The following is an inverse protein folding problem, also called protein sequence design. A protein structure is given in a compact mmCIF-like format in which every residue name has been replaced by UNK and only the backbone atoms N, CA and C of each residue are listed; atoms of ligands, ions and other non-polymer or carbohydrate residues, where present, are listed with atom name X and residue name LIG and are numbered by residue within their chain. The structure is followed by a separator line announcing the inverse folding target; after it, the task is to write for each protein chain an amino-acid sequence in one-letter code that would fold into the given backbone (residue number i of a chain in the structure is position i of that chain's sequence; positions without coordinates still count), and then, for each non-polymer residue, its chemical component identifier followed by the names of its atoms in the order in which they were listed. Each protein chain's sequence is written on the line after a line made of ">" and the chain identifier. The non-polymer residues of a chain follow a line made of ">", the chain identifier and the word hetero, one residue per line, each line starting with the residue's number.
data_IF_626505703883
#
_entry.id   IF_626505703883
#
_cell.length_a   1.000
_cell.length_b   1.000
_cell.length_c   1.000
_cell.angle_alpha   90.00
_cell.angle_beta   90.00
_cell.angle_gamma   90.00
#
_symmetry.space_group_name_H-M   'P 1'
#
loop_
_entity.id
_entity.type
_entity.pdbx_description
1 polymer ?
#
# COMPACT_ATOMS: atom_id res chain seq x y z
N UNK A 1 11.71 10.97 10.82
CA UNK A 1 10.30 10.61 9.72
C UNK A 1 9.48 10.23 9.80
N UNK A 2 8.11 11.05 10.02
CA UNK A 2 6.91 10.93 10.08
C UNK A 2 6.58 9.50 9.67
N UNK A 3 5.56 8.37 10.42
CA UNK A 3 5.75 7.07 9.57
C UNK A 3 4.55 6.93 8.66
N UNK A 4 4.36 5.90 8.59
CA UNK A 4 3.64 6.18 7.26
C UNK A 4 2.18 6.71 7.35
N UNK A 5 1.37 7.80 6.86
CA UNK A 5 0.36 8.36 7.43
C UNK A 5 -0.88 7.65 7.77
N UNK A 6 -0.72 6.33 7.04
CA UNK A 6 -2.16 5.42 7.03
C UNK A 6 -1.58 4.08 7.66
N UNK A 7 -2.81 3.45 8.63
CA UNK A 7 -2.61 2.09 8.79
C UNK A 7 -2.06 1.01 7.92
N UNK A 8 -1.16 0.10 7.68
CA UNK A 8 -0.71 -0.59 6.44
C UNK A 8 -1.60 -1.61 5.60
N UNK A 9 -2.95 -1.89 6.56
CA UNK A 9 -4.06 -2.59 6.00
C UNK A 9 -5.49 -1.35 5.39
N UNK A 10 -4.94 -0.58 5.29
CA UNK A 10 -5.94 0.76 4.49
C UNK A 10 -6.10 0.42 2.82
N UNK A 11 -7.58 0.17 2.87
CA UNK A 11 -8.74 0.02 1.46
C UNK A 11 -8.31 1.39 0.39
N UNK A 12 -8.47 2.51 0.85
CA UNK A 12 -8.45 3.74 0.32
C UNK A 12 -7.94 4.96 0.86
N UNK A 13 -6.92 5.80 0.39
CA UNK A 13 -6.60 7.20 0.96
C UNK A 13 -7.40 8.02 0.49
N UNK A 14 -8.08 8.88 1.09
CA UNK A 14 -8.81 10.25 0.64
C UNK A 14 -7.69 11.61 1.23
N UNK A 15 -7.77 12.28 0.29
CA UNK A 15 -7.08 13.39 0.29
C UNK A 15 -7.93 14.80 0.41
N UNK A 16 -8.11 15.13 1.33
CA UNK A 16 -9.07 15.97 1.69
C UNK A 16 -7.90 17.82 0.96
N UNK A 17 -7.78 18.46 0.01
CA UNK A 17 -7.88 19.41 -0.24
C UNK A 17 -8.04 21.13 0.58
N UNK A 18 -7.26 21.54 0.79
CA UNK A 18 -8.28 23.02 1.55
C UNK A 18 -8.91 23.52 0.59
N UNK A 19 -9.83 24.10 1.10
CA UNK A 19 -10.99 25.41 0.49
C UNK A 19 -11.39 26.10 1.11
N UNK A 20 -10.56 27.44 0.67
CA UNK A 20 -11.34 28.54 1.69
C UNK A 20 -12.08 29.50 0.55
N UNK A 21 -13.18 29.26 0.61
CA UNK A 21 -14.20 30.38 0.48
C UNK A 21 -13.65 31.89 -0.21
N UNK A 22 -13.98 32.45 -1.03
CA UNK A 22 -13.95 33.78 -1.35
C UNK A 22 -13.82 34.76 -0.23
N UNK A 23 -15.59 34.41 -0.13
CA UNK A 23 -16.40 35.36 1.21
C UNK A 23 -16.44 34.58 2.24
N UNK A 24 -15.41 34.99 3.25
CA UNK A 24 -15.90 33.91 4.84
C UNK A 24 -16.21 35.35 5.43
N UNK A 25 -17.24 35.80 5.93
CA UNK A 25 -17.62 36.94 6.67
C UNK A 25 -17.45 36.50 8.13
N UNK A 26 -17.09 35.09 8.11
CA UNK A 26 -16.92 34.46 10.09
C UNK A 26 -16.36 33.95 10.17
N UNK A 27 -15.81 33.30 9.38
CA UNK A 27 -13.96 32.68 9.68
C UNK A 27 -13.99 31.08 9.86
N UNK A 28 -15.01 30.09 9.60
CA UNK A 28 -15.70 29.18 10.11
C UNK A 28 -15.68 28.22 9.22
N UNK A 29 -15.30 28.56 7.59
CA UNK A 29 -15.59 28.19 6.55
C UNK A 29 -14.18 27.20 5.73
N UNK A 30 -12.95 27.46 6.83
CA UNK A 30 -11.33 26.71 6.25
C UNK A 30 -11.53 24.77 6.50
N UNK A 31 -11.40 24.17 5.15
CA UNK A 31 -11.29 22.86 5.88
C UNK A 31 -9.65 22.58 5.38
N UNK A 32 -9.35 22.34 6.66
CA UNK A 32 -7.90 21.99 6.32
C UNK A 32 -7.14 21.09 5.69
N UNK A 33 -5.84 20.72 4.85
CA UNK A 33 -5.43 19.88 4.18
C UNK A 33 -5.27 18.54 5.05
N UNK A 34 -6.16 18.01 4.35
CA UNK A 34 -6.00 16.49 5.70
C UNK A 34 -5.98 15.02 4.53
N UNK A 35 -6.19 14.07 5.38
CA UNK A 35 -6.21 12.78 4.94
C UNK A 35 -6.87 11.77 5.55
N UNK A 36 -7.59 10.86 4.82
CA UNK A 36 -8.63 10.25 5.28
C UNK A 36 -8.50 8.61 4.99
N UNK A 37 -8.22 7.65 5.99
CA UNK A 37 -7.58 6.21 5.81
C UNK A 37 -9.02 5.84 5.81
N UNK A 38 -9.42 4.77 4.80
CA UNK A 38 -10.60 4.53 4.52
C UNK A 38 -10.69 2.68 4.75
N UNK A 39 -11.19 2.30 5.14
CA UNK A 39 -11.82 0.57 5.23
C UNK A 39 -13.13 0.28 4.58
N UNK A 40 -13.46 -0.70 3.46
CA UNK A 40 -14.73 -0.97 3.52
C UNK A 40 -15.29 -1.60 4.68
N UNK A 41 -16.85 -1.19 4.75
CA UNK A 41 -17.25 -1.70 5.88
C UNK A 41 -17.56 -3.25 5.61
N UNK A 42 -17.40 -3.89 4.69
CA UNK A 42 -17.77 -5.23 4.19
C UNK A 42 -16.24 -5.80 3.28
N UNK A 43 -16.37 -7.04 3.52
CA UNK A 43 -15.36 -7.66 2.37
C UNK A 43 -15.94 -7.57 1.00
N UNK A 44 -14.94 -7.75 0.44
CA UNK A 44 -13.33 -8.12 0.07
C UNK A 44 -12.81 -6.69 0.43
N UNK A 45 -11.54 -6.40 1.80
CA UNK A 45 -10.43 -5.34 1.86
C UNK A 45 -9.57 -5.82 0.79
N UNK A 46 -9.47 -4.73 -0.16
CA UNK A 46 -8.39 -4.20 -1.00
C UNK A 46 -6.95 -4.42 -0.37
N UNK A 47 -6.70 -3.85 1.38
CA UNK A 47 -5.60 -3.42 1.69
C UNK A 47 -5.03 -4.55 2.74
N UNK A 48 -5.66 -5.67 2.76
CA UNK A 48 -5.89 -6.88 3.40
C UNK A 48 -4.73 -7.58 3.02
N UNK A 49 -3.57 -8.37 3.35
CA UNK A 49 -2.67 -9.15 2.84
C UNK A 49 -3.29 -10.24 2.14
N UNK A 50 -2.70 -10.09 0.72
CA UNK A 50 -2.99 -10.88 -0.85
C UNK A 50 -4.26 -10.40 -1.06
N UNK A 51 -5.29 -9.31 -0.70
CA UNK A 51 -6.60 -8.80 -1.30
C UNK A 51 -6.28 -8.53 -2.56
N UNK A 52 -5.56 -7.86 -2.91
CA UNK A 52 -4.80 -7.19 -4.24
C UNK A 52 -5.56 -5.78 -4.24
N UNK A 53 -4.96 -4.51 -4.14
CA UNK A 53 -5.48 -3.10 -4.61
C UNK A 53 -5.72 -1.84 -3.47
N UNK A 54 -5.02 -2.65 -2.61
CA UNK A 54 -4.36 -1.86 -1.45
C UNK A 54 -3.53 -0.57 -1.93
N UNK A 55 -3.42 0.72 -1.15
CA UNK A 55 -2.47 1.67 -1.73
C UNK A 55 -1.39 1.42 -1.20
N UNK A 56 -0.84 0.53 -0.55
CA UNK A 56 0.77 0.07 -0.37
C UNK A 56 0.59 -1.10 -0.60
N UNK A 57 1.91 -2.06 -0.88
CA UNK A 57 2.13 -3.27 -0.53
C UNK A 57 2.78 -3.26 0.95
N UNK A 58 2.44 -4.67 1.52
CA UNK A 58 2.42 -5.19 2.98
C UNK A 58 2.94 -6.86 2.87
N UNK A 59 3.38 -7.10 3.71
CA UNK A 59 3.83 -8.67 3.33
C UNK A 59 2.40 -9.11 3.74
N UNK A 60 2.43 -10.70 2.93
CA UNK A 60 1.62 -11.66 2.57
C UNK A 60 1.18 -11.06 1.29
N UNK A 61 0.91 -9.91 0.70
CA UNK A 61 0.25 -8.87 -0.70
C UNK A 61 1.51 -10.08 -1.92
N UNK A 62 1.06 -10.48 -2.87
CA UNK A 62 0.78 -11.13 -4.13
C UNK A 62 1.35 -9.47 -4.89
N UNK A 63 2.47 -9.73 -5.91
CA UNK A 63 2.68 -8.37 -7.02
C UNK A 63 2.93 -9.06 -8.14
N UNK A 64 3.28 -8.37 -9.42
CA UNK A 64 3.52 -8.93 -10.52
C UNK A 64 4.12 -7.73 -10.93
N UNK A 65 5.23 -7.98 -11.76
CA UNK A 65 5.68 -7.31 -12.56
C UNK A 65 5.32 -6.37 -13.34
N UNK A 66 5.44 -4.93 -13.78
CA UNK A 66 3.99 -3.90 -13.93
C UNK A 66 5.45 -3.22 -15.30
N UNK A 67 6.36 -3.40 -15.48
CA UNK A 67 7.43 -3.15 -16.24
C UNK A 67 8.64 -2.15 -15.45
N UNK A 68 9.28 -1.28 -15.98
CA UNK A 68 10.13 -0.37 -15.42
C UNK A 68 10.78 -0.55 -14.68
N UNK A 69 11.11 -1.96 -13.50
CA UNK A 69 11.31 -2.03 -12.56
C UNK A 69 10.12 -1.84 -11.72
N UNK A 70 9.27 -1.58 -11.79
CA UNK A 70 8.11 -1.42 -10.59
C UNK A 70 7.03 -2.85 -10.56
N UNK A 71 6.69 -3.15 -9.83
CA UNK A 71 5.61 -4.07 -9.12
C UNK A 71 4.23 -3.29 -8.80
N UNK A 72 3.36 -3.69 -9.04
CA UNK A 72 2.23 -3.55 -8.76
C UNK A 72 1.29 -4.68 -7.74
N UNK A 73 0.63 -4.79 -6.82
CA UNK A 73 -0.11 -5.59 -5.79
C UNK A 73 -1.07 -6.23 -6.92
N UNK A 74 -1.41 -7.62 -6.71
CA UNK A 74 -2.26 -8.30 -7.10
C UNK A 74 -3.40 -9.20 -6.56
N UNK A 75 -4.17 -9.72 -6.25
CA UNK A 75 -4.94 -10.51 -5.56
C UNK A 75 -4.25 -11.79 -5.56
N UNK A 76 -3.92 -12.62 -4.76
CA UNK A 76 -3.00 -13.57 -3.94
C UNK A 76 -3.80 -15.03 -5.13
N UNK A 77 -5.05 -14.92 -5.18
CA UNK A 77 -6.28 -16.00 -5.45
C UNK A 77 -6.04 -16.18 -7.06
N UNK A 78 -5.30 -15.34 -7.61
CA UNK A 78 -4.79 -15.49 -9.39
C UNK A 78 -6.05 -15.26 -10.26
N UNK A 79 -7.67 -14.37 -9.69
CA UNK A 79 -8.82 -14.14 -9.72
C UNK A 79 -8.34 -12.40 -10.03
N UNK A 80 -7.51 -11.90 -10.38
CA UNK A 80 -7.16 -10.37 -10.50
C UNK A 80 -7.16 -10.02 -12.06
N UNK A 81 -7.07 -9.04 -12.74
CA UNK A 81 -6.68 -8.49 -14.08
C UNK A 81 -5.23 -9.06 -14.19
N UNK A 82 -4.23 -9.52 -13.78
CA UNK A 82 -2.85 -9.65 -13.61
C UNK A 82 -2.74 -11.36 -12.89
N UNK A 83 -2.22 -12.33 -12.92
CA UNK A 83 -2.08 -13.68 -11.85
C UNK A 83 -0.77 -12.74 -11.66
N UNK A 84 -0.52 -12.61 -9.97
CA UNK A 84 0.89 -12.98 -9.24
C UNK A 84 1.54 -13.84 -10.22
N UNK A 85 3.06 -12.85 -9.42
CA UNK A 85 4.39 -13.32 -10.00
C UNK A 85 5.16 -13.80 -8.83
N UNK A 86 5.06 -12.79 -7.78
CA UNK A 86 5.66 -13.20 -6.46
C UNK A 86 4.92 -13.07 -4.92
N UNK A 87 5.45 -13.40 -4.20
CA UNK A 87 4.50 -12.95 -3.23
C UNK A 87 5.42 -12.46 -1.77
N UNK A 88 5.06 -11.46 -1.12
CA UNK A 88 6.27 -11.25 -0.34
C UNK A 88 5.87 -11.59 0.94
N UNK A 89 7.20 -12.31 1.42
CA UNK A 89 7.05 -13.20 2.31
C UNK A 89 7.66 -12.97 4.07
N UNK A 90 8.02 -11.65 3.53
CA UNK A 90 8.67 -10.87 4.79
C UNK A 90 9.78 -9.90 4.43
N UNK A 91 9.25 -8.56 5.56
CA UNK A 91 9.78 -7.00 5.19
C UNK A 91 11.50 -7.41 5.82
N UNK A 92 12.39 -6.43 5.89
CA UNK A 92 13.47 -6.60 6.68
C UNK A 92 14.11 -5.05 6.70
N UNK A 93 15.29 -4.75 7.38
CA UNK A 93 15.58 -3.31 7.53
C UNK A 93 16.46 -3.27 5.92
N UNK A 94 17.28 -4.22 5.79
CA UNK A 94 18.55 -4.29 4.96
C UNK A 94 18.36 -6.33 3.75
N UNK A 95 18.74 -5.21 2.63
CA UNK A 95 18.34 -6.30 1.68
C UNK A 95 19.41 -7.92 2.24
N UNK A 96 20.41 -7.65 2.97
CA UNK A 96 21.22 -8.85 3.25
C UNK A 96 20.12 -10.05 5.04
N UNK A 97 19.34 -9.65 5.39
CA UNK A 97 18.58 -10.12 6.10
C UNK A 97 17.25 -10.62 5.20
N UNK A 98 17.04 -10.62 4.15
CA UNK A 98 16.36 -11.58 3.38
C UNK A 98 16.93 -13.01 3.47
N UNK A 99 15.63 -13.88 3.22
CA UNK A 99 16.18 -15.29 3.18
C UNK A 99 16.67 -15.48 1.83
N UNK A 100 17.27 -16.35 1.61
CA UNK A 100 18.28 -16.98 0.74
C UNK A 100 17.71 -17.50 -0.86
N UNK A 101 16.35 -17.51 -0.44
CA UNK A 101 15.07 -18.11 -1.57
C UNK A 101 14.42 -16.68 -1.59
N UNK A 102 14.83 -15.55 -1.90
CA UNK A 102 14.06 -14.33 -1.97
C UNK A 102 14.63 -14.19 -3.63
N UNK A 103 14.22 -14.09 -4.46
CA UNK A 103 14.47 -13.37 -5.61
C UNK A 103 13.38 -12.28 -6.17
N UNK A 104 13.00 -11.60 -5.72
CA UNK A 104 12.64 -10.23 -5.96
C UNK A 104 12.75 -9.00 -4.42
N UNK A 105 13.15 -7.98 -4.73
CA UNK A 105 13.09 -7.31 -3.18
C UNK A 105 11.98 -6.06 -3.67
N UNK A 106 10.89 -5.70 -2.61
CA UNK A 106 9.76 -5.09 -3.01
C UNK A 106 10.53 -3.90 -2.12
N UNK A 107 10.21 -2.27 -2.43
CA UNK A 107 10.28 -1.32 -1.40
C UNK A 107 9.05 -1.59 -1.35
N UNK A 108 9.25 -1.23 -0.03
CA UNK A 108 7.83 -1.05 1.10
C UNK A 108 8.21 0.35 1.73
N UNK A 109 6.74 0.32 2.73
CA UNK A 109 6.83 1.40 3.35
C UNK A 109 7.67 1.37 4.76
N UNK A 110 7.69 2.19 6.29
CA UNK A 110 7.70 1.80 7.28
C UNK A 110 9.20 1.77 7.62
N UNK A 111 9.17 1.11 8.71
CA UNK A 111 11.00 0.72 9.61
C UNK A 111 11.55 -0.26 8.76
N UNK A 112 10.47 -1.20 8.10
CA UNK A 112 11.35 -2.54 7.62
C UNK A 112 11.12 -2.27 5.91
N UNK A 113 11.75 -1.32 5.30
CA UNK A 113 11.94 -0.71 4.20
C UNK A 113 11.73 -2.03 2.51
N UNK A 114 12.39 -3.06 3.07
CA UNK A 114 12.76 -4.43 2.14
C UNK A 114 11.93 -5.62 2.09
N UNK A 115 10.90 -5.80 1.44
CA UNK A 115 10.04 -6.71 1.30
C UNK A 115 11.01 -7.66 0.52
N UNK A 116 11.02 -8.84 0.74
CA UNK A 116 11.63 -10.10 0.41
C UNK A 116 10.74 -11.06 -0.08
N UNK A 117 10.59 -11.21 -1.39
CA UNK A 117 9.27 -11.63 -2.51
C UNK A 117 9.99 -13.35 -3.21
N UNK A 118 8.91 -13.90 -3.15
CA UNK A 118 9.41 -15.48 -3.84
C UNK A 118 8.07 -15.87 -5.03
N UNK A 119 8.65 -16.44 -5.52
CA UNK A 119 7.90 -16.73 -6.80
C UNK A 119 6.44 -17.14 -5.99
N UNK A 120 5.26 -17.55 -6.56
CA UNK A 120 4.30 -18.30 -6.31
C UNK A 120 3.80 -19.34 -7.38
#
# INVERSE_FOLDING_TARGET
>A
ADGPLCPATTDFVLHISETRPASDENGDGVVPQGYACMRKLEAPHPGDPGGGGGPRTIVGDCVYNSGDGQVRETACDGKGKKPPDYKVTSAVVDRAECPSSTALYVQLGGSRPVGCARPV
#
